data_IF_817102367480
#
_entry.id   IF_817102367480
#
_cell.length_a   1.000
_cell.length_b   1.000
_cell.length_c   1.000
_cell.angle_alpha   90.00
_cell.angle_beta   90.00
_cell.angle_gamma   90.00
#
_symmetry.space_group_name_H-M   'P 1'
#
loop_
_entity.id
_entity.type
_entity.pdbx_description
1 polymer ?
#
# COMPACT_ATOMS: atom_id res chain seq x y z
N UNK A 1 16.10 0.52 -21.28
CA UNK A 1 16.18 1.05 -19.39
C UNK A 1 14.79 0.69 -18.86
N UNK A 2 14.54 1.09 -17.22
CA UNK A 2 13.54 1.56 -17.17
C UNK A 2 12.40 2.33 -17.41
N UNK A 3 11.14 2.24 -17.53
CA UNK A 3 10.01 2.85 -18.03
C UNK A 3 9.26 3.05 -16.37
N UNK A 4 9.08 2.66 -15.63
CA UNK A 4 8.17 2.93 -14.40
C UNK A 4 9.33 3.24 -13.18
N UNK A 5 8.74 3.45 -11.80
CA UNK A 5 9.63 3.94 -10.95
C UNK A 5 9.27 3.74 -9.29
N UNK A 6 8.74 3.03 -9.17
CA UNK A 6 8.89 2.86 -7.20
C UNK A 6 9.35 3.41 -6.15
N UNK A 7 9.04 4.10 -5.15
CA UNK A 7 10.19 4.60 -4.43
C UNK A 7 9.47 4.80 -3.14
N UNK A 8 10.36 4.61 -1.73
CA UNK A 8 9.59 5.06 -0.57
C UNK A 8 9.34 7.10 -0.63
N UNK A 9 8.19 7.60 0.03
CA UNK A 9 8.21 8.93 -0.18
C UNK A 9 8.55 9.24 1.44
N UNK A 10 9.47 8.37 1.96
CA UNK A 10 9.99 9.01 3.51
C UNK A 10 10.59 7.58 4.12
N UNK A 11 11.65 7.08 5.03
CA UNK A 11 12.39 6.19 5.84
C UNK A 11 11.17 5.23 5.93
N UNK A 12 11.54 3.84 5.05
CA UNK A 12 10.19 3.03 5.29
C UNK A 12 9.97 2.55 7.09
N UNK A 13 11.38 2.17 7.58
CA UNK A 13 11.31 1.91 8.58
C UNK A 13 11.54 2.92 9.78
N UNK A 14 11.05 4.25 9.91
CA UNK A 14 10.96 5.35 10.58
C UNK A 14 9.55 5.52 11.11
N UNK A 15 9.03 6.19 12.03
CA UNK A 15 8.00 7.20 12.38
C UNK A 15 8.19 8.49 11.69
N UNK A 16 7.11 9.12 11.11
CA UNK A 16 7.07 10.66 10.59
C UNK A 16 6.59 11.03 11.51
N UNK A 17 6.58 11.97 12.65
CA UNK A 17 5.26 12.77 13.23
C UNK A 17 5.06 13.75 12.33
N UNK A 18 3.62 13.93 11.80
CA UNK A 18 3.01 15.11 11.56
C UNK A 18 3.01 16.37 12.04
N UNK A 19 3.22 16.92 11.08
CA UNK A 19 3.33 18.48 11.17
C UNK A 19 2.24 19.33 11.75
N UNK A 20 1.87 18.96 13.13
CA UNK A 20 0.37 19.18 13.90
C UNK A 20 0.83 19.85 14.95
N UNK A 21 1.86 20.63 15.19
CA UNK A 21 2.49 21.39 16.13
C UNK A 21 3.29 22.92 15.62
N UNK A 22 2.89 23.82 15.16
CA UNK A 22 3.16 25.14 14.82
C UNK A 22 4.23 25.70 15.31
N UNK A 23 5.26 25.07 16.35
CA UNK A 23 6.33 25.34 17.10
C UNK A 23 7.22 23.86 17.65
N UNK A 24 7.93 23.04 16.58
CA UNK A 24 8.46 22.67 16.81
C UNK A 24 9.89 22.84 15.63
N UNK A 25 11.15 22.91 16.52
CA UNK A 25 12.36 23.49 15.90
C UNK A 25 12.81 22.12 15.30
N UNK A 26 13.32 22.23 13.83
CA UNK A 26 13.68 21.00 13.30
C UNK A 26 15.27 20.61 13.64
N UNK A 27 14.59 19.13 14.49
CA UNK A 27 15.93 18.03 14.63
C UNK A 27 15.93 17.63 13.39
N UNK A 28 17.85 16.77 13.61
CA UNK A 28 17.65 15.79 12.27
C UNK A 28 17.37 14.93 11.77
N UNK A 29 16.45 14.53 10.66
CA UNK A 29 15.55 13.56 10.58
C UNK A 29 14.06 13.75 9.87
N UNK A 30 14.15 15.52 9.68
CA UNK A 30 12.74 16.09 8.71
C UNK A 30 13.08 16.64 7.80
N UNK A 31 13.20 15.78 6.69
CA UNK A 31 13.29 16.21 5.77
C UNK A 31 12.02 16.15 4.75
N UNK A 32 11.05 17.31 4.80
CA UNK A 32 10.05 17.94 3.93
C UNK A 32 10.87 18.35 2.85
N UNK A 33 10.34 17.34 2.07
CA UNK A 33 11.01 18.38 0.41
C UNK A 33 10.03 19.32 0.17
N UNK A 34 11.16 20.54 -0.08
CA UNK A 34 10.41 21.83 -0.59
C UNK A 34 8.96 21.59 -1.44
N UNK A 35 8.40 22.53 -1.89
CA UNK A 35 7.20 22.47 -2.97
C UNK A 35 8.60 22.77 -4.65
N UNK A 36 9.64 23.71 -4.66
CA UNK A 36 10.26 23.41 -5.30
C UNK A 36 10.79 22.10 -5.75
N UNK A 37 11.50 21.13 -4.46
CA UNK A 37 12.24 20.00 -4.87
C UNK A 37 11.42 19.11 -5.44
N UNK A 38 9.91 19.27 -4.77
CA UNK A 38 8.61 18.33 -5.61
C UNK A 38 8.42 18.79 -7.15
N UNK A 39 8.59 19.88 -7.44
CA UNK A 39 8.21 20.51 -8.70
C UNK A 39 9.51 19.96 -9.91
N UNK A 40 10.72 19.71 -9.28
CA UNK A 40 12.12 19.81 -10.12
C UNK A 40 11.73 17.84 -10.13
N UNK A 41 11.18 17.54 -9.52
CA UNK A 41 11.33 15.61 -9.27
C UNK A 41 10.36 15.16 -10.43
N UNK A 42 9.09 15.98 -9.92
CA UNK A 42 8.10 16.11 -11.66
C UNK A 42 8.45 16.61 -12.78
N UNK A 43 9.38 17.35 -12.77
CA UNK A 43 9.46 17.88 -14.16
C UNK A 43 10.91 17.02 -14.67
N UNK A 44 11.45 16.52 -13.79
CA UNK A 44 12.64 15.47 -14.53
C UNK A 44 12.04 14.21 -14.65
N UNK A 45 10.89 13.58 -13.95
CA UNK A 45 10.10 12.07 -14.29
C UNK A 45 9.91 12.21 -15.88
N UNK A 46 8.96 13.71 -16.03
CA UNK A 46 8.30 13.99 -17.00
C UNK A 46 9.36 13.81 -18.21
N UNK A 47 10.39 14.80 -18.09
CA UNK A 47 11.56 14.48 -19.15
C UNK A 47 11.91 13.25 -19.44
N UNK A 48 12.48 12.39 -18.53
CA UNK A 48 12.65 10.89 -18.58
C UNK A 48 11.57 10.24 -19.09
N UNK A 49 10.66 10.36 -19.21
CA UNK A 49 9.45 9.37 -19.56
C UNK A 49 9.01 8.45 -18.64
N UNK A 50 9.34 8.65 -17.01
CA UNK A 50 9.36 7.98 -16.35
C UNK A 50 8.04 7.36 -15.97
N UNK A 51 7.07 6.54 -15.82
CA UNK A 51 5.56 6.80 -15.48
C UNK A 51 5.45 4.89 -15.38
N UNK A 52 4.10 4.28 -14.53
CA UNK A 52 4.20 5.17 -13.72
C UNK A 52 5.08 5.19 -12.69
N UNK A 53 4.58 6.35 -11.53
CA UNK A 53 5.21 6.79 -10.43
C UNK A 53 4.94 5.63 -9.49
N UNK A 54 5.11 4.65 -8.35
CA UNK A 54 4.58 4.34 -7.36
C UNK A 54 5.49 5.05 -5.96
N UNK A 55 4.45 5.13 -4.97
CA UNK A 55 4.97 5.38 -3.61
C UNK A 55 4.54 3.82 -3.18
N UNK A 56 5.24 3.43 -2.35
CA UNK A 56 5.43 2.07 -1.06
C UNK A 56 5.01 3.06 0.26
N UNK A 57 4.17 2.50 0.83
CA UNK A 57 3.85 3.26 2.30
C UNK A 57 4.93 2.41 3.03
N UNK A 58 5.08 3.04 4.18
CA UNK A 58 5.76 2.31 5.09
C UNK A 58 5.82 1.48 5.88
N UNK A 59 6.42 0.85 6.05
CA UNK A 59 6.18 -1.32 6.73
C UNK A 59 5.84 -1.16 7.79
N UNK A 60 5.81 0.30 8.91
CA UNK A 60 5.18 0.30 10.09
C UNK A 60 3.37 0.32 10.16
N UNK A 61 3.57 0.93 9.53
CA UNK A 61 1.68 1.33 8.87
C UNK A 61 0.74 -0.63 9.11
N UNK A 62 -0.08 -0.23 10.26
CA UNK A 62 -0.46 -1.14 10.46
C UNK A 62 -1.91 -1.00 10.77
N UNK A 63 -2.71 -0.68 9.68
CA UNK A 63 -3.75 0.14 9.77
C UNK A 63 -4.99 -1.18 10.39
N UNK A 64 -5.19 -2.17 10.38
CA UNK A 64 -5.77 -3.59 10.94
C UNK A 64 -5.86 -3.37 12.33
N UNK A 65 -4.82 -2.65 12.66
CA UNK A 65 -4.33 -3.05 14.42
C UNK A 65 -5.62 -2.92 15.59
N UNK A 66 -5.46 -3.73 16.55
CA UNK A 66 -6.17 -3.61 17.20
C UNK A 66 -6.12 -2.81 18.49
N UNK A 67 -4.83 -2.60 18.89
CA UNK A 67 -4.16 -1.71 19.46
C UNK A 67 -4.51 -0.11 19.10
N UNK A 68 -5.50 0.76 19.54
CA UNK A 68 -5.94 2.16 19.38
C UNK A 68 -4.83 2.75 19.32
N UNK A 69 -4.03 3.31 20.02
CA UNK A 69 -2.71 3.81 20.14
C UNK A 69 -2.07 3.78 18.43
N UNK A 70 -1.51 2.65 18.21
CA UNK A 70 -0.93 2.51 17.12
C UNK A 70 -1.81 2.50 15.82
N UNK A 71 -3.14 2.28 15.85
CA UNK A 71 -3.95 2.29 14.61
C UNK A 71 -3.77 3.82 14.30
N UNK A 72 -3.97 4.88 15.67
CA UNK A 72 -4.19 6.48 15.44
C UNK A 72 -2.96 6.86 14.77
N UNK A 73 -2.29 6.36 15.13
CA UNK A 73 -0.53 6.67 14.39
C UNK A 73 -0.38 6.30 13.61
N UNK A 74 -0.54 4.89 12.98
CA UNK A 74 -0.95 4.59 11.31
C UNK A 74 -1.79 5.21 10.57
N UNK A 75 -2.92 5.51 10.94
CA UNK A 75 -4.10 6.53 10.26
C UNK A 75 -3.41 7.95 10.00
N UNK A 76 -3.00 8.48 10.36
CA UNK A 76 -2.02 9.77 10.40
C UNK A 76 -0.70 9.71 9.63
N UNK A 77 -0.05 8.39 9.71
CA UNK A 77 1.51 8.18 8.68
C UNK A 77 0.87 7.98 7.31
N UNK A 78 -0.54 7.26 7.30
CA UNK A 78 -0.74 6.84 6.15
C UNK A 78 -1.41 8.17 4.80
N UNK A 79 -2.25 9.18 6.67
CA UNK A 79 -2.71 10.59 5.61
C UNK A 79 -1.36 11.17 4.85
N UNK A 80 -0.16 11.29 5.61
CA UNK A 80 0.77 11.92 5.27
C UNK A 80 1.22 11.02 4.32
N UNK A 81 1.54 10.24 3.81
CA UNK A 81 1.70 8.99 2.91
C UNK A 81 1.23 9.93 1.69
N UNK A 82 -0.36 9.76 1.61
CA UNK A 82 -1.40 10.32 0.87
C UNK A 82 -0.95 11.56 0.11
N UNK A 83 -0.89 12.61 1.06
CA UNK A 83 0.05 13.87 1.32
C UNK A 83 1.14 14.20 0.20
N UNK A 84 1.86 13.56 0.66
CA UNK A 84 3.32 13.10 -0.14
C UNK A 84 3.36 12.76 -1.51
N UNK A 85 2.44 11.98 -1.43
CA UNK A 85 1.93 10.63 -2.76
C UNK A 85 1.42 11.64 -3.78
N UNK A 86 0.67 12.66 -3.42
CA UNK A 86 -0.29 13.59 -4.47
C UNK A 86 1.03 14.44 -4.72
N UNK A 87 1.22 14.81 -3.93
CA UNK A 87 2.34 16.27 -4.01
C UNK A 87 3.66 16.16 -5.00
N UNK A 88 4.50 14.39 -4.85
CA UNK A 88 4.89 14.40 -6.13
C UNK A 88 4.18 13.70 -7.51
N UNK A 89 3.25 13.76 -7.37
CA UNK A 89 2.21 13.34 -9.18
C UNK A 89 2.47 12.06 -8.88
N UNK A 90 2.68 11.35 -7.70
CA UNK A 90 2.31 9.63 -8.00
C UNK A 90 1.26 9.40 -8.77
N UNK A 91 1.42 8.02 -9.46
CA UNK A 91 -0.22 7.64 -10.17
C UNK A 91 -0.90 6.74 -8.97
N UNK A 92 0.66 5.94 -8.08
CA UNK A 92 -0.10 4.51 -7.44
C UNK A 92 0.71 4.67 -5.77
N UNK A 93 -0.14 4.59 -4.64
CA UNK A 93 0.50 4.68 -3.01
C UNK A 93 -0.34 2.96 -2.96
N UNK A 94 1.03 2.07 -2.79
CA UNK A 94 0.57 0.45 -2.41
C UNK A 94 0.96 0.68 -1.08
N UNK A 95 0.02 -0.34 -0.33
CA UNK A 95 -0.09 -0.34 1.19
C UNK A 95 -0.13 -1.88 1.80
N UNK A 96 -0.16 -2.17 2.58
CA UNK A 96 -0.09 -3.32 2.96
C UNK A 96 -1.40 -3.25 4.04
N UNK A 97 -2.42 -4.20 4.05
CA UNK A 97 -3.83 -3.83 4.82
C UNK A 97 -3.07 -4.22 6.02
N UNK A 98 -2.29 -4.51 6.72
CA UNK A 98 -1.52 -4.72 8.16
C UNK A 98 -1.90 -6.25 8.96
N UNK A 99 -2.02 -6.18 10.41
CA UNK A 99 -2.25 -7.18 11.20
C UNK A 99 -3.12 -6.84 12.24
N UNK A 100 -3.99 -8.31 11.93
CA UNK A 100 -4.54 -8.29 13.50
C UNK A 100 -4.16 -8.75 14.75
N UNK A 101 -3.09 -9.50 14.85
CA UNK A 101 -2.33 -9.07 16.08
C UNK A 101 -3.27 -10.53 16.73
N UNK A 102 -3.65 -11.27 16.13
CA UNK A 102 -4.61 -12.34 16.96
C UNK A 102 -5.83 -11.82 17.32
N UNK A 103 -6.56 -10.76 16.91
CA UNK A 103 -8.02 -10.67 16.94
C UNK A 103 -8.89 -11.36 15.34
N UNK A 104 -10.23 -10.81 15.43
CA UNK A 104 -10.84 -11.67 14.50
C UNK A 104 -10.40 -10.82 13.37
N UNK A 105 -10.26 -11.96 12.25
CA UNK A 105 -9.57 -11.19 10.42
C UNK A 105 -10.66 -10.44 9.55
N UNK A 106 -12.17 -10.83 9.96
CA UNK A 106 -13.11 -9.79 9.72
C UNK A 106 -13.22 -8.14 9.91
N UNK A 107 -13.17 -8.46 11.56
CA UNK A 107 -13.15 -7.28 12.14
C UNK A 107 -11.64 -6.17 12.03
N UNK A 108 -10.93 -7.14 11.33
CA UNK A 108 -9.45 -6.63 11.34
C UNK A 108 -9.43 -5.94 10.23
N UNK A 109 -10.34 -6.64 8.63
CA UNK A 109 -10.40 -5.92 8.08
C UNK A 109 -11.49 -4.86 7.45
N UNK A 110 -12.20 -4.92 8.48
CA UNK A 110 -13.16 -3.80 8.74
C UNK A 110 -12.26 -2.53 9.24
N UNK A 111 -11.57 -2.53 10.46
CA UNK A 111 -10.44 -1.38 10.94
C UNK A 111 -9.91 -1.27 9.50
N UNK A 112 -9.01 -1.93 9.01
CA UNK A 112 -8.50 -1.24 7.28
C UNK A 112 -9.19 -0.40 6.77
N UNK A 113 -10.94 -0.81 6.30
CA UNK A 113 -11.41 -0.24 5.32
C UNK A 113 -11.92 1.10 6.09
N UNK A 114 -11.99 1.88 7.95
CA UNK A 114 -12.41 2.20 8.10
C UNK A 114 -10.97 3.34 8.47
N UNK A 115 -9.65 2.97 8.43
CA UNK A 115 -8.66 3.62 8.68
C UNK A 115 -8.37 3.66 7.26
N UNK A 116 -8.60 3.56 6.33
CA UNK A 116 -8.38 3.73 4.79
C UNK A 116 -9.49 5.11 4.45
N UNK A 117 -10.09 5.18 5.19
CA UNK A 117 -11.23 6.03 4.42
C UNK A 117 -10.88 7.54 5.16
N UNK A 118 -10.51 7.26 7.10
CA UNK A 118 -10.05 8.24 8.25
C UNK A 118 -8.79 8.79 7.20
N UNK A 119 -7.74 8.30 6.88
CA UNK A 119 -6.74 8.44 6.57
C UNK A 119 -6.92 9.60 5.18
N UNK A 120 -7.59 8.94 4.50
CA UNK A 120 -7.98 9.70 2.85
C UNK A 120 -9.39 10.98 2.95
N UNK A 121 -9.20 11.20 4.08
CA UNK A 121 -10.22 12.25 4.42
C UNK A 121 -9.91 13.66 4.45
N UNK A 122 -10.72 14.43 3.97
CA UNK A 122 -9.88 15.86 3.07
C UNK A 122 -8.44 15.84 2.45
N UNK A 123 -8.17 14.63 1.95
CA UNK A 123 -6.88 14.29 0.86
C UNK A 123 -7.83 14.52 -0.60
N UNK A 124 -7.25 15.58 -1.28
CA UNK A 124 -8.06 16.05 -3.02
C UNK A 124 -6.82 14.64 -3.52
N UNK A 125 -7.24 13.50 -3.86
CA UNK A 125 -6.73 12.51 -4.29
C UNK A 125 -6.04 12.33 -5.65
N UNK A 126 -7.12 13.46 -6.63
CA UNK A 126 -6.79 13.51 -8.15
C UNK A 126 -6.81 12.13 -9.00
N UNK A 127 -6.32 11.62 -9.36
CA UNK A 127 -5.39 10.22 -10.03
C UNK A 127 -5.18 9.87 -9.22
N UNK A 128 -4.60 10.20 -8.45
CA UNK A 128 -3.33 9.00 -7.11
C UNK A 128 -4.83 7.40 -6.57
N UNK A 129 -4.48 6.82 -6.95
CA UNK A 129 -4.81 5.12 -6.88
C UNK A 129 -3.93 4.77 -5.43
N UNK A 130 -5.48 4.19 -4.65
CA UNK A 130 -4.42 3.32 -3.67
C UNK A 130 -4.29 1.76 -3.90
N UNK A 131 -3.51 0.74 -3.51
CA UNK A 131 -3.33 -0.09 -3.95
C UNK A 131 -3.24 -1.13 -2.63
N UNK A 132 -4.21 -2.02 -2.49
CA UNK A 132 -3.49 -3.48 -1.51
C UNK A 132 -2.81 -4.01 -1.97
N UNK A 133 -1.68 -4.44 -1.41
CA UNK A 133 -0.77 -5.55 -1.69
C UNK A 133 -1.42 -6.86 -0.67
N UNK A 134 -1.21 -7.52 -1.65
CA UNK A 134 -1.42 -9.07 -1.14
C UNK A 134 -0.28 -9.18 -0.20
N UNK A 135 -0.36 -9.94 1.17
CA UNK A 135 1.21 -10.51 1.81
C UNK A 135 0.79 -11.91 2.12
N UNK A 136 2.01 -12.31 2.26
CA UNK A 136 2.38 -14.02 2.64
C UNK A 136 1.85 -14.87 3.54
N UNK A 137 0.93 -13.71 4.36
CA UNK A 137 0.35 -14.55 5.22
C UNK A 137 0.88 -15.14 6.65
N UNK A 138 1.62 -14.37 6.75
CA UNK A 138 2.76 -15.18 7.68
C UNK A 138 1.89 -14.09 9.70
N UNK A 139 1.94 -15.06 10.30
CA UNK A 139 1.33 -15.10 11.53
C UNK A 139 -0.41 -14.34 11.19
N UNK A 140 -0.44 -13.59 11.89
CA UNK A 140 -1.85 -12.22 11.88
C UNK A 140 -2.05 -11.54 10.35
N UNK A 141 -1.37 -11.49 9.72
CA UNK A 141 -1.21 -10.36 8.14
C UNK A 141 -2.20 -10.94 7.61
N UNK A 142 -3.03 -9.02 7.33
CA UNK A 142 -4.27 -9.70 6.56
C UNK A 142 -3.59 -9.39 5.01
N UNK A 143 -4.70 -10.13 4.56
CA UNK A 143 -4.50 -10.16 2.62
C UNK A 143 -4.05 -11.05 1.97
N UNK A 144 -3.78 -12.22 2.68
CA UNK A 144 -3.10 -13.50 2.37
C UNK A 144 -4.27 -14.11 1.24
N UNK A 145 -5.57 -14.12 1.58
CA UNK A 145 -6.20 -14.21 0.69
C UNK A 145 -7.37 -13.33 -0.43
N UNK A 146 -7.16 -13.33 -1.92
CA UNK A 146 -7.93 -12.62 -2.28
C UNK A 146 -9.57 -12.18 -1.97
N UNK A 147 -10.18 -13.20 -0.84
CA UNK A 147 -11.40 -12.98 -0.32
C UNK A 147 -11.15 -11.72 0.88
N UNK A 148 -10.15 -11.53 1.46
CA UNK A 148 -9.73 -10.57 1.87
C UNK A 148 -9.54 -9.14 1.69
N UNK A 149 -8.90 -9.21 0.55
CA UNK A 149 -8.98 -8.18 -0.04
C UNK A 149 -9.41 -7.07 -0.28
N UNK A 150 -11.05 -8.43 -1.61
CA UNK A 150 -12.31 -8.11 -1.77
C UNK A 150 -12.85 -7.29 -0.85
N UNK A 151 -13.07 -7.87 0.11
CA UNK A 151 -14.08 -7.58 1.38
C UNK A 151 -13.36 -6.00 1.82
N UNK A 152 -12.21 -5.83 2.00
CA UNK A 152 -11.75 -4.59 2.06
C UNK A 152 -12.40 -3.08 0.75
N UNK A 153 -12.30 -3.94 -0.25
CA UNK A 153 -12.08 -3.32 -1.47
C UNK A 153 -14.13 -2.55 -1.62
N UNK A 154 -14.46 -3.50 -1.44
CA UNK A 154 -16.05 -3.79 -1.22
C UNK A 154 -16.38 -2.63 -0.06
N UNK A 155 -15.58 -2.63 1.53
CA UNK A 155 -16.47 -1.51 2.19
C UNK A 155 -15.60 -0.27 2.10
N UNK A 156 -15.36 0.28 0.98
CA UNK A 156 -14.61 1.24 0.34
C UNK A 156 -14.85 1.71 -0.94
N UNK A 157 -16.22 2.20 -1.05
CA UNK A 157 -16.82 2.00 -2.37
C UNK A 157 -16.45 3.98 -3.08
N UNK A 158 -16.55 4.43 -1.95
CA UNK A 158 -16.03 5.77 -2.21
C UNK A 158 -14.15 6.32 -2.57
N UNK A 159 -13.47 5.30 -2.26
CA UNK A 159 -12.26 5.44 -2.72
C UNK A 159 -11.19 4.76 -4.02
N UNK A 160 -10.99 5.65 -4.31
CA UNK A 160 -9.91 5.20 -5.85
C UNK A 160 -9.24 3.74 -5.09
N UNK A 161 -9.35 2.56 -5.30
CA UNK A 161 -8.69 1.53 -4.26
C UNK A 161 -8.55 -0.17 -5.78
N UNK A 162 -7.41 -0.32 -5.71
CA UNK A 162 -7.29 -1.54 -6.62
C UNK A 162 -6.11 -2.27 -6.08
N UNK A 163 -5.89 -2.97 -6.43
CA UNK A 163 -4.79 -4.35 -6.19
C UNK A 163 -3.20 -3.75 -6.84
N UNK A 164 -2.32 -4.15 -5.61
CA UNK A 164 -0.96 -4.76 -6.26
C UNK A 164 -0.54 -6.03 -5.95
N UNK A 165 -0.22 -6.80 -6.69
CA UNK A 165 0.25 -8.45 -6.79
C UNK A 165 1.86 -8.53 -6.48
N UNK A 166 2.31 -9.19 -4.74
CA UNK A 166 3.53 -9.28 -4.80
C UNK A 166 4.18 -11.18 -5.16
N UNK A 167 4.38 -11.35 -5.92
CA UNK A 167 5.21 -12.73 -6.61
C UNK A 167 5.45 -13.49 -5.45
N UNK A 168 6.42 -13.08 -4.98
CA UNK A 168 6.82 -13.75 -3.44
C UNK A 168 5.51 -14.16 -2.46
N UNK A 169 5.01 -12.99 -2.06
CA UNK A 169 3.88 -13.41 -1.41
C UNK A 169 2.76 -14.07 -1.74
N UNK A 170 2.41 -14.28 -2.82
CA UNK A 170 1.60 -14.97 -3.51
C UNK A 170 2.34 -16.32 -3.30
N UNK A 171 3.59 -16.78 -3.47
CA UNK A 171 4.09 -18.24 -3.41
C UNK A 171 3.73 -18.87 -2.04
N UNK A 172 4.65 -17.77 -1.31
CA UNK A 172 4.06 -18.09 0.11
C UNK A 172 2.79 -18.44 1.02
N UNK A 173 1.85 -17.63 0.44
CA UNK A 173 0.43 -17.85 0.72
C UNK A 173 0.36 -19.18 0.21
N UNK A 174 0.46 -19.42 -0.48
CA UNK A 174 0.01 -21.10 -1.23
C UNK A 174 -0.04 -21.20 -2.86
N UNK A 175 0.33 -19.99 -3.57
CA UNK A 175 -0.38 -20.25 -5.08
C UNK A 175 1.05 -20.85 -5.57
N UNK A 176 0.69 -21.69 -6.26
CA UNK A 176 1.95 -22.17 -6.97
C UNK A 176 2.09 -21.33 -8.85
N UNK A 177 2.61 -20.53 -8.37
CA UNK A 177 2.42 -19.49 -9.70
C UNK A 177 4.20 -19.96 -10.38
N UNK A 178 4.55 -20.71 -10.00
CA UNK A 178 5.67 -21.34 -10.59
C UNK A 178 5.44 -21.96 -11.83
N UNK A 179 4.11 -22.69 -11.59
CA UNK A 179 3.84 -24.19 -12.53
C UNK A 179 2.59 -23.11 -13.71
N UNK A 180 2.59 -23.36 -14.52
CA UNK A 180 1.43 -23.09 -15.73
C UNK A 180 -0.08 -23.01 -15.56
N UNK A 181 0.02 -24.29 -14.70
CA UNK A 181 -1.69 -24.86 -14.42
C UNK A 181 -1.82 -23.92 -12.95
N UNK A 182 -0.87 -23.55 -12.12
CA UNK A 182 -0.94 -22.90 -10.81
C UNK A 182 -1.47 -21.34 -10.82
N UNK A 183 -0.32 -20.86 -11.76
CA UNK A 183 -0.92 -19.02 -12.43
C UNK A 183 -2.38 -19.51 -12.75
N UNK A 184 -2.55 -20.19 -14.02
CA UNK A 184 -3.72 -20.25 -14.50
C UNK A 184 -4.88 -20.27 -13.73
N UNK A 185 -5.26 -21.15 -12.71
CA UNK A 185 -5.44 -21.07 -11.19
C UNK A 185 -5.48 -19.46 -10.65
N UNK A 186 -4.74 -19.25 -10.23
CA UNK A 186 -4.52 -18.05 -9.84
C UNK A 186 -4.97 -16.99 -10.47
N UNK A 187 -4.91 -16.89 -11.56
CA UNK A 187 -5.95 -15.57 -12.49
C UNK A 187 -6.88 -15.99 -12.56
N UNK A 188 -7.20 -16.99 -12.38
CA UNK A 188 -9.04 -17.54 -12.60
C UNK A 188 -9.57 -17.09 -11.46
N UNK A 189 -8.56 -17.19 -9.95
CA UNK A 189 -8.79 -17.02 -8.78
C UNK A 189 -9.33 -15.33 -8.10
N UNK A 190 -8.62 -14.86 -8.91
CA UNK A 190 -8.12 -13.19 -9.22
C UNK A 190 -9.29 -12.64 -10.00
N UNK A 191 -9.93 -13.11 -11.17
CA UNK A 191 -10.93 -12.78 -11.91
C UNK A 191 -11.69 -12.98 -11.32
N UNK A 192 -12.32 -14.02 -10.69
CA UNK A 192 -13.34 -14.32 -10.17
C UNK A 192 -13.94 -13.59 -8.83
N UNK A 193 -12.79 -13.29 -7.95
CA UNK A 193 -12.81 -12.75 -6.83
C UNK A 193 -13.18 -11.25 -7.18
N UNK A 194 -12.21 -10.37 -7.57
CA UNK A 194 -12.11 -8.52 -7.79
C UNK A 194 -12.05 -8.30 -8.96
N UNK A 195 -11.98 -9.28 -10.07
CA UNK A 195 -11.41 -8.81 -11.46
C UNK A 195 -9.88 -8.80 -11.65
N UNK A 196 -9.35 -9.11 -13.00
CA UNK A 196 -7.83 -8.76 -13.55
C UNK A 196 -7.74 -7.76 -13.73
N UNK A 197 -8.98 -6.43 -13.81
CA UNK A 197 -8.80 -4.98 -13.87
C UNK A 197 -8.55 -4.24 -13.02
N UNK A 198 -8.66 -4.85 -11.86
CA UNK A 198 -8.42 -4.66 -10.23
C UNK A 198 -6.72 -4.36 -10.26
N UNK A 199 -6.17 -4.81 -10.97
CA UNK A 199 -4.59 -5.30 -10.60
C UNK A 199 -4.04 -4.28 -11.38
N UNK A 200 -3.24 -3.22 -10.72
CA UNK A 200 -2.31 -1.98 -11.45
C UNK A 200 -1.15 -2.66 -11.28
N UNK A 201 -0.37 -2.83 -10.71
CA UNK A 201 1.07 -3.42 -10.20
C UNK A 201 1.38 -4.80 -10.03
N UNK A 202 2.13 -5.27 -10.35
CA UNK A 202 2.72 -6.39 -9.99
C UNK A 202 4.10 -6.09 -9.43
N UNK A 203 4.58 -6.83 -8.05
CA UNK A 203 5.93 -6.34 -7.45
C UNK A 203 6.66 -8.05 -8.03
N UNK A 204 7.03 -8.00 -9.13
CA UNK A 204 7.86 -9.27 -9.56
C UNK A 204 9.00 -9.82 -8.78
N UNK A 205 9.00 -10.58 -7.28
CA UNK A 205 10.34 -10.78 -6.57
C UNK A 205 10.00 -12.13 -6.57
N UNK A 206 11.25 -12.95 -6.42
CA UNK A 206 11.83 -14.33 -6.24
C UNK A 206 11.70 -14.64 -4.63
N UNK A 207 10.51 -15.71 -4.25
CA UNK A 207 10.26 -15.98 -2.94
C UNK A 207 11.63 -16.84 -2.51
N UNK A 208 11.90 -16.30 -1.23
CA UNK A 208 13.09 -17.14 -0.16
C UNK A 208 12.28 -18.24 0.71
N UNK A 209 10.99 -17.90 0.77
CA UNK A 209 9.99 -19.10 1.50
C UNK A 209 9.68 -20.08 0.66
N UNK A 210 9.15 -21.47 1.44
CA UNK A 210 8.72 -22.29 0.32
C UNK A 210 7.27 -22.20 0.11
N UNK A 211 7.06 -22.93 -0.80
CA UNK A 211 5.30 -22.39 -1.26
C UNK A 211 4.47 -23.23 0.18
N UNK A 212 3.53 -22.19 0.14
CA UNK A 212 2.26 -22.05 1.56
C UNK A 212 3.38 -21.72 2.94
N UNK A 213 4.07 -21.55 3.05
CA UNK A 213 4.48 -20.98 4.08
C UNK A 213 4.57 -20.15 5.20
#
# INVERSE_FOLDING_TARGET
GANALQIFSASPRMWHEGSSSAASTAGPGREKFSAVEMARFRARRAELQLGPLVVHANYLINLASPDRVLRVRSIQAFHDELVRAVALGADYLVVHPGASRGGDARQAAGAVAQSLRQAARNVKLGSLRILLENTAGQGTVLGSTFSELKFILDLCPGLPLGVCIDTAHMFAAGFNIREAQGLEMTLRAIESTFGLARVFIIHCNDSKAPLGS
#
